data_IF_075367681243
#
_entry.id   IF_075367681243
#
_cell.length_a   1.000
_cell.length_b   1.000
_cell.length_c   1.000
_cell.angle_alpha   90.00
_cell.angle_beta   90.00
_cell.angle_gamma   90.00
#
_symmetry.space_group_name_H-M   'P 1'
#
loop_
_entity.id
_entity.type
_entity.pdbx_description
1 polymer ?
#
# COMPACT_ATOMS: atom_id res chain seq x y z
N UNK A 1 8.80 7.68 5.00
CA UNK A 1 8.23 6.14 4.95
C UNK A 1 9.14 5.63 4.51
N UNK A 2 9.50 4.58 5.65
CA UNK A 2 10.25 3.35 4.87
C UNK A 2 9.66 2.35 4.08
N UNK A 3 10.46 1.59 3.42
CA UNK A 3 9.62 0.61 2.85
C UNK A 3 9.06 -0.69 3.61
N UNK A 4 9.90 -1.13 4.54
CA UNK A 4 9.71 -1.68 5.54
C UNK A 4 8.17 -1.40 6.52
N UNK A 5 8.06 -0.63 6.60
CA UNK A 5 6.78 -0.18 7.31
C UNK A 5 5.57 -0.26 6.31
N UNK A 6 5.59 0.20 5.21
CA UNK A 6 4.73 0.16 4.57
C UNK A 6 4.04 -1.68 4.22
N UNK A 7 5.62 -2.13 4.16
CA UNK A 7 4.79 -3.79 4.00
C UNK A 7 4.35 -4.13 5.26
N UNK A 8 5.06 -4.00 6.43
CA UNK A 8 4.36 -4.81 7.79
C UNK A 8 3.24 -4.48 7.38
N UNK A 9 2.21 -3.25 6.78
CA UNK A 9 1.16 -2.54 7.38
C UNK A 9 0.46 -3.53 5.98
N UNK A 10 0.70 -3.67 4.76
CA UNK A 10 0.41 -4.46 4.00
C UNK A 10 0.13 -6.17 4.39
N UNK A 11 1.13 -6.80 4.38
CA UNK A 11 1.53 -7.66 5.35
C UNK A 11 0.10 -8.11 6.31
N UNK A 12 -0.30 -6.88 7.25
CA UNK A 12 -1.60 -6.92 8.27
C UNK A 12 -2.75 -7.01 7.59
N UNK A 13 -2.80 -6.19 7.34
CA UNK A 13 -3.86 -5.77 6.18
C UNK A 13 -4.38 -6.50 5.30
N UNK A 14 -3.53 -7.46 4.16
CA UNK A 14 -3.89 -8.17 3.01
C UNK A 14 -3.62 -9.61 3.89
N UNK A 15 -3.36 -10.08 4.67
CA UNK A 15 -2.35 -10.89 5.19
C UNK A 15 -1.82 -11.92 4.47
N UNK A 16 -0.83 -11.25 3.80
CA UNK A 16 0.19 -12.56 2.62
C UNK A 16 1.37 -12.47 3.65
N UNK A 17 2.24 -12.82 2.85
CA UNK A 17 3.86 -13.11 3.27
C UNK A 17 4.73 -11.46 2.99
N UNK A 18 5.27 -11.49 3.79
CA UNK A 18 5.96 -10.38 3.63
C UNK A 18 7.55 -10.58 2.47
N UNK A 19 7.67 -12.04 1.82
CA UNK A 19 8.08 -12.05 0.97
C UNK A 19 7.84 -11.85 -0.13
N UNK A 20 6.63 -11.72 -0.37
CA UNK A 20 5.68 -11.41 -1.63
C UNK A 20 5.45 -9.90 -1.78
N UNK A 21 5.69 -8.87 -0.71
CA UNK A 21 5.51 -7.78 -0.65
C UNK A 21 7.23 -7.18 -0.92
N UNK A 22 6.87 -6.78 -2.45
CA UNK A 22 8.00 -6.23 -2.95
C UNK A 22 8.11 -5.33 -3.88
N UNK A 23 8.70 -4.02 -3.93
CA UNK A 23 8.20 -2.75 -4.36
C UNK A 23 8.20 -2.88 -5.94
N UNK A 24 7.81 -4.01 -6.52
CA UNK A 24 7.56 -4.30 -7.99
C UNK A 24 6.53 -5.01 -8.01
N UNK A 25 6.07 -5.56 -6.86
CA UNK A 25 4.79 -6.17 -6.51
C UNK A 25 3.39 -5.57 -6.86
N UNK A 26 2.47 -6.21 -8.00
CA UNK A 26 1.43 -5.94 -7.99
C UNK A 26 -0.08 -5.88 -6.79
N UNK A 27 -0.36 -4.65 -6.55
CA UNK A 27 -1.53 -5.10 -5.36
C UNK A 27 -2.41 -5.96 -5.54
N UNK A 28 -2.81 -5.69 -7.29
CA UNK A 28 -4.08 -6.44 -7.62
C UNK A 28 -3.58 -7.90 -7.90
N UNK A 29 -2.40 -7.81 -8.60
CA UNK A 29 -2.31 -9.65 -9.59
C UNK A 29 -1.46 -10.21 -8.33
N UNK A 30 -0.40 -9.78 -7.56
CA UNK A 30 0.42 -10.64 -6.58
C UNK A 30 0.10 -10.07 -5.40
N UNK A 31 -0.84 -9.76 -4.98
CA UNK A 31 -1.10 -9.91 -3.27
C UNK A 31 -2.88 -9.86 -3.47
N UNK A 32 -3.39 -10.09 -4.68
CA UNK A 32 -4.40 -10.04 -4.38
C UNK A 32 -5.50 -9.59 -3.84
N UNK A 33 -5.06 -8.07 -4.07
CA UNK A 33 -5.90 -6.68 -3.43
C UNK A 33 -7.25 -6.21 -4.15
N UNK A 34 -8.36 -7.16 -3.95
CA UNK A 34 -9.15 -5.93 -4.44
C UNK A 34 -9.73 -4.82 -4.00
N UNK A 35 -10.90 -4.48 -4.62
CA UNK A 35 -11.21 -2.82 -4.48
C UNK A 35 -11.56 -3.15 -2.45
N UNK A 36 -11.92 -3.80 -2.26
CA UNK A 36 -12.21 -3.58 -0.51
C UNK A 36 -11.20 -3.96 0.35
N UNK A 37 -10.25 -4.54 0.15
CA UNK A 37 -8.78 -4.56 0.15
C UNK A 37 -8.19 -3.43 0.22
N UNK A 38 -7.77 -2.96 -0.86
CA UNK A 38 -7.45 -1.68 -1.07
C UNK A 38 -7.69 -0.37 -0.64
N UNK A 39 -9.23 -0.22 -0.36
CA UNK A 39 -9.78 0.51 0.76
C UNK A 39 -9.40 0.47 2.40
N UNK A 40 -9.32 -0.44 2.73
CA UNK A 40 -8.36 -1.34 3.77
C UNK A 40 -7.48 -0.61 3.93
N UNK A 41 -6.29 -1.27 2.68
CA UNK A 41 -5.22 -1.05 2.78
C UNK A 41 -4.90 0.62 2.99
N UNK A 42 -5.49 1.46 2.44
CA UNK A 42 -5.43 3.10 2.61
C UNK A 42 -5.74 3.66 3.29
N UNK A 43 -6.76 3.33 4.60
CA UNK A 43 -7.15 3.64 5.55
C UNK A 43 -6.17 3.21 6.77
N UNK A 44 -5.56 1.96 6.42
CA UNK A 44 -4.21 1.67 7.59
C UNK A 44 -3.29 2.24 7.22
N UNK A 45 -2.50 3.02 5.62
CA UNK A 45 -1.75 3.49 5.63
C UNK A 45 -1.84 4.79 6.04
N UNK A 46 -3.32 5.72 6.17
CA UNK A 46 -3.29 7.10 6.36
C UNK A 46 -3.60 6.96 8.18
N UNK A 47 -4.13 5.75 9.03
CA UNK A 47 -3.83 6.03 10.44
C UNK A 47 -2.16 5.60 10.55
N UNK A 48 -1.14 5.29 9.76
CA UNK A 48 -0.30 4.73 10.33
C UNK A 48 0.62 6.31 9.79
N UNK A 49 0.33 6.71 8.97
CA UNK A 49 1.46 8.07 8.70
C UNK A 49 0.96 9.29 8.43
N UNK A 50 -0.22 9.31 8.98
CA UNK A 50 -1.14 10.60 9.18
C UNK A 50 -1.19 11.39 7.38
N UNK A 51 -0.59 10.90 6.45
CA UNK A 51 -1.10 11.57 5.27
C UNK A 51 -2.38 10.61 4.47
N UNK A 52 -3.16 11.76 3.91
CA UNK A 52 -4.51 11.66 3.15
C UNK A 52 -4.64 11.02 1.86
N UNK A 53 -4.80 9.69 1.73
CA UNK A 53 -4.93 9.51 0.12
C UNK A 53 -6.13 9.63 -0.43
N UNK A 54 -5.76 10.03 -1.47
CA UNK A 54 -7.28 10.67 -2.35
C UNK A 54 -7.31 9.35 -3.15
N UNK A 55 -9.14 8.72 -3.36
CA UNK A 55 -9.20 7.79 -3.92
C UNK A 55 -8.82 8.10 -5.90
N UNK A 56 -8.27 9.07 -6.32
CA UNK A 56 -7.92 9.09 -7.64
C UNK A 56 -6.42 8.76 -7.76
N UNK A 57 -5.59 8.82 -6.38
CA UNK A 57 -4.44 8.74 -6.22
C UNK A 57 -3.97 7.05 -6.13
N UNK A 58 -4.76 6.56 -5.50
CA UNK A 58 -5.08 4.91 -5.33
C UNK A 58 -5.31 4.52 -6.59
N UNK A 59 -6.15 4.98 -7.48
CA UNK A 59 -6.31 4.00 -8.63
C UNK A 59 -5.00 4.34 -9.44
N UNK A 60 -3.95 5.19 -9.04
CA UNK A 60 -3.02 5.34 -9.90
C UNK A 60 -1.69 4.24 -9.67
N UNK A 61 -1.99 3.81 -8.14
CA UNK A 61 -1.04 3.02 -7.34
C UNK A 61 -0.95 1.58 -7.27
N UNK A 62 -0.30 1.48 -8.24
CA UNK A 62 -0.14 -0.30 -8.67
C UNK A 62 0.12 -1.43 -8.18
N UNK A 63 1.54 -1.09 -7.58
CA UNK A 63 2.32 -1.49 -6.88
C UNK A 63 2.68 -0.68 -5.69
N UNK A 64 3.40 -1.73 -4.95
CA UNK A 64 3.82 -1.33 -3.90
C UNK A 64 4.78 -0.04 -4.05
N UNK A 65 5.88 0.03 -4.81
CA UNK A 65 6.84 0.96 -4.77
C UNK A 65 6.30 2.50 -5.17
N UNK A 66 4.93 2.05 -5.97
CA UNK A 66 3.87 3.45 -6.10
C UNK A 66 3.54 3.94 -4.64
N UNK A 67 2.80 3.38 -3.70
CA UNK A 67 2.32 3.75 -2.47
C UNK A 67 3.28 4.35 -1.92
N UNK A 68 4.95 3.59 -1.64
CA UNK A 68 6.20 4.32 -1.38
C UNK A 68 5.93 5.55 -1.94
N UNK A 69 6.41 5.68 -3.10
CA UNK A 69 6.59 6.96 -3.72
C UNK A 69 5.91 8.08 -3.48
N UNK A 70 4.45 7.74 -3.31
CA UNK A 70 3.12 8.64 -2.87
C UNK A 70 3.28 8.99 -1.49
N UNK A 71 3.78 8.24 -0.30
CA UNK A 71 4.11 8.83 0.79
C UNK A 71 4.86 9.64 1.21
N UNK A 72 6.34 9.25 0.25
CA UNK A 72 7.18 10.03 0.74
C UNK A 72 7.06 11.40 0.01
N UNK A 73 6.48 11.66 -1.09
CA UNK A 73 6.43 12.43 -2.05
C UNK A 73 5.17 13.92 -1.07
N UNK A 74 4.33 12.84 -0.33
CA UNK A 74 3.62 13.79 0.83
C UNK A 74 3.76 14.07 2.20
N UNK A 75 4.73 13.76 2.39
CA UNK A 75 5.13 13.81 4.09
C UNK A 75 5.51 14.68 4.40
#
# INVERSE_FOLDING_TARGET
MEFEKVRDIIVETLGCDAEQVTPEASLADDLGADSLASVELTMALEEATGISIEDSALAEMKTVGDILNYLNSHK
#
